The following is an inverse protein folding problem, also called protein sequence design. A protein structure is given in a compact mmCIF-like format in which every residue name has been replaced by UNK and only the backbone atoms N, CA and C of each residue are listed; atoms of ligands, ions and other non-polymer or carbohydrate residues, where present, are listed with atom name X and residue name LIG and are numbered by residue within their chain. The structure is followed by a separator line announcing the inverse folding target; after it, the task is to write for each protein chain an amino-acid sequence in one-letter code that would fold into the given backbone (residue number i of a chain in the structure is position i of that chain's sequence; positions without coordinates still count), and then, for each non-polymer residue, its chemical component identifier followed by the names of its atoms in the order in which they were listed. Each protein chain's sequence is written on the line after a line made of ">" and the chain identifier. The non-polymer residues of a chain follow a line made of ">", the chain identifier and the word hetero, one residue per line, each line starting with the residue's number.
data_IF_537759744761
#
_entry.id   IF_537759744761
#
_cell.length_a   1.000
_cell.length_b   1.000
_cell.length_c   1.000
_cell.angle_alpha   90.00
_cell.angle_beta   90.00
_cell.angle_gamma   90.00
#
_symmetry.space_group_name_H-M   'P 1'
#
loop_
_entity.id
_entity.type
_entity.pdbx_description
1 polymer ?
#
# COMPACT_ATOMS: atom_id res chain seq x y z
N UNK A 1 -6.52 8.17 17.48
CA UNK A 1 -5.42 8.60 16.43
C UNK A 1 -5.46 8.13 15.43
N UNK A 2 -5.22 6.16 15.60
CA UNK A 2 -5.33 5.97 14.23
C UNK A 2 -6.85 5.95 12.82
N UNK A 3 -7.83 6.57 13.25
CA UNK A 3 -8.98 7.42 12.49
C UNK A 3 -8.49 8.26 11.48
N UNK A 4 -7.68 9.00 11.73
CA UNK A 4 -6.92 10.12 10.82
C UNK A 4 -6.24 9.41 9.58
N UNK A 5 -5.54 8.18 9.70
CA UNK A 5 -4.83 7.22 8.62
C UNK A 5 -5.65 6.41 7.99
N UNK A 6 -6.94 5.80 8.75
CA UNK A 6 -8.07 4.97 8.50
C UNK A 6 -9.35 5.70 7.91
N UNK A 7 -9.04 6.74 7.54
CA UNK A 7 -10.69 7.50 6.85
C UNK A 7 -11.95 7.80 8.32
N UNK A 8 -11.79 7.27 9.60
CA UNK A 8 -12.60 7.58 10.12
C UNK A 8 -12.79 8.64 10.90
N UNK A 9 -11.94 9.32 10.34
CA UNK A 9 -12.57 10.73 11.28
C UNK A 9 -11.40 11.39 10.00
N UNK A 10 -12.97 11.99 9.24
CA UNK A 10 -13.05 12.80 8.19
C UNK A 10 -12.28 14.28 8.37
N UNK A 11 -11.82 14.73 7.18
CA UNK A 11 -11.77 16.36 7.23
C UNK A 11 -13.41 17.08 7.18
N UNK A 12 -13.24 17.49 8.21
CA UNK A 12 -14.58 18.87 8.28
C UNK A 12 -14.29 19.75 7.60
N UNK A 13 -15.52 20.37 7.22
CA UNK A 13 -15.92 22.00 6.94
C UNK A 13 -14.54 23.18 7.19
N UNK A 14 -14.00 23.73 6.56
CA UNK A 14 -13.27 24.55 6.99
C UNK A 14 -14.00 25.47 7.92
N UNK A 15 -15.25 25.64 7.94
CA UNK A 15 -16.01 26.36 8.71
C UNK A 15 -16.66 25.94 9.87
N UNK A 16 -16.11 24.74 10.10
CA UNK A 16 -16.69 23.78 11.05
C UNK A 16 -15.60 23.98 12.18
N UNK A 17 -16.40 24.84 13.37
CA UNK A 17 -15.45 24.72 14.51
C UNK A 17 -14.52 23.16 14.87
N UNK A 18 -14.89 22.41 14.56
CA UNK A 18 -14.07 21.08 14.79
C UNK A 18 -12.63 21.00 14.03
N UNK A 19 -12.33 21.65 12.99
CA UNK A 19 -11.85 21.99 11.96
C UNK A 19 -10.19 22.20 12.96
N UNK A 20 -9.82 22.96 13.36
CA UNK A 20 -8.90 23.35 13.95
C UNK A 20 -8.19 22.47 14.67
N UNK A 21 -9.21 21.52 15.54
CA UNK A 21 -8.16 20.44 16.19
C UNK A 21 -8.74 18.97 15.61
N UNK A 22 -8.88 18.88 14.06
CA UNK A 22 -8.87 18.31 13.21
C UNK A 22 -7.84 18.38 12.74
N UNK A 23 -6.82 19.25 12.38
CA UNK A 23 -5.87 20.13 11.58
C UNK A 23 -4.70 19.35 12.66
N UNK A 24 -4.97 20.22 13.80
CA UNK A 24 -3.85 20.04 15.13
C UNK A 24 -3.40 18.37 15.29
N UNK A 25 -4.51 17.84 15.11
CA UNK A 25 -4.18 16.26 15.45
C UNK A 25 -3.87 15.62 13.97
N UNK A 26 -4.21 15.91 13.05
CA UNK A 26 -3.78 15.27 11.62
C UNK A 26 -2.00 15.88 11.64
N UNK A 27 -2.05 16.90 11.59
CA UNK A 27 -0.27 17.42 11.61
C UNK A 27 0.71 16.74 13.10
N UNK A 28 0.03 16.17 13.78
CA UNK A 28 0.99 15.56 14.77
C UNK A 28 0.82 14.70 14.66
N UNK A 29 -0.40 13.45 13.94
CA UNK A 29 -0.29 12.36 13.13
C UNK A 29 0.91 12.49 11.91
N UNK A 30 0.82 13.40 11.30
CA UNK A 30 2.17 13.45 10.17
C UNK A 30 3.43 13.49 10.48
N UNK A 31 3.95 14.24 11.56
CA UNK A 31 5.01 13.91 12.60
C UNK A 31 5.56 12.86 13.00
N UNK A 32 4.97 12.03 13.57
CA UNK A 32 4.69 10.99 13.97
C UNK A 32 4.99 10.02 12.54
N UNK A 33 4.42 10.61 11.83
CA UNK A 33 4.29 8.99 10.50
C UNK A 33 6.57 9.81 9.93
N UNK A 34 6.56 10.53 9.62
CA UNK A 34 7.65 11.83 8.81
C UNK A 34 8.38 10.58 9.97
N UNK A 35 8.77 11.34 11.35
CA UNK A 35 9.83 11.25 12.29
C UNK A 35 9.80 9.28 12.71
N UNK A 36 9.04 8.49 12.19
CA UNK A 36 9.11 7.09 12.28
C UNK A 36 9.81 6.47 10.83
N UNK A 37 9.85 7.12 9.77
CA UNK A 37 10.74 6.67 8.47
C UNK A 37 12.51 7.51 8.37
N UNK A 38 12.92 6.38 8.23
CA UNK A 38 14.57 6.97 7.57
C UNK A 38 14.79 8.46 6.92
N UNK A 39 15.31 9.30 7.31
CA UNK A 39 15.50 10.43 6.15
C UNK A 39 15.39 10.54 5.12
N UNK A 40 15.95 9.52 4.32
CA UNK A 40 15.86 9.45 3.11
C UNK A 40 14.28 9.22 2.26
N UNK A 41 13.49 8.43 2.79
CA UNK A 41 12.65 7.72 2.59
C UNK A 41 11.53 9.51 3.49
N UNK A 42 11.65 9.66 4.37
CA UNK A 42 10.84 10.90 4.86
C UNK A 42 10.65 11.96 3.63
N UNK A 43 11.62 12.75 2.88
CA UNK A 43 12.21 13.34 2.51
C UNK A 43 10.62 13.57 1.62
N UNK A 44 10.30 12.19 0.55
CA UNK A 44 9.13 12.18 -0.34
C UNK A 44 8.15 12.49 -0.15
N UNK A 45 7.57 12.45 0.76
CA UNK A 45 6.35 12.47 1.68
C UNK A 45 6.43 14.51 2.20
N UNK A 46 7.21 15.05 2.64
CA UNK A 46 7.20 16.15 3.43
C UNK A 46 5.99 17.15 2.95
N UNK A 47 5.70 16.70 1.33
CA UNK A 47 5.18 17.80 0.43
C UNK A 47 3.32 17.58 0.67
N UNK A 48 3.56 15.97 1.26
CA UNK A 48 2.09 15.77 1.34
C UNK A 48 0.83 16.63 2.40
N UNK A 49 -0.24 17.00 1.96
CA UNK A 49 -1.19 17.77 2.97
C UNK A 49 -1.46 17.00 4.13
N UNK A 50 -1.93 15.86 4.43
CA UNK A 50 -2.75 15.10 5.49
C UNK A 50 -1.99 13.89 6.05
N UNK A 51 -2.69 13.01 7.27
CA UNK A 51 -1.53 12.13 7.37
C UNK A 51 -1.89 10.76 7.06
N UNK A 52 -3.50 10.87 6.45
CA UNK A 52 -3.93 9.90 5.25
C UNK A 52 -3.49 10.10 3.71
N UNK A 53 -2.89 10.63 3.49
CA UNK A 53 -1.79 11.07 2.43
C UNK A 53 -0.54 10.31 2.68
N UNK A 54 0.01 10.24 3.42
CA UNK A 54 1.24 9.96 3.93
C UNK A 54 1.19 8.55 3.76
N UNK A 55 0.31 7.96 4.99
CA UNK A 55 -0.06 6.72 5.23
C UNK A 55 -0.07 6.28 3.46
N UNK A 56 -1.04 6.40 3.26
CA UNK A 56 -1.75 5.78 1.49
C UNK A 56 -0.34 5.59 0.88
N UNK A 57 0.53 6.51 0.92
CA UNK A 57 1.53 7.11 -0.25
C UNK A 57 2.94 5.60 0.41
N UNK A 58 2.82 5.50 1.33
CA UNK A 58 3.99 5.05 2.22
C UNK A 58 3.50 3.37 1.71
N UNK A 59 1.91 2.81 1.86
CA UNK A 59 1.34 1.43 1.70
C UNK A 59 1.87 1.10 0.66
N UNK A 60 1.48 1.95 -0.41
CA UNK A 60 1.23 1.71 -2.03
C UNK A 60 2.89 1.86 -2.60
N UNK A 61 4.34 2.34 -2.28
CA UNK A 61 5.30 2.33 -2.48
C UNK A 61 5.66 1.75 -1.84
N UNK A 62 5.56 0.72 -0.21
CA UNK A 62 6.18 -0.12 0.26
C UNK A 62 5.76 -1.52 1.15
N UNK A 63 4.30 -1.24 0.95
CA UNK A 63 3.55 -2.43 1.39
C UNK A 63 3.85 -3.72 0.31
N UNK A 64 4.76 -4.60 1.14
CA UNK A 64 5.08 -6.26 1.12
C UNK A 64 3.46 -7.01 0.64
N UNK A 65 2.49 -6.11 1.39
CA UNK A 65 1.17 -6.96 1.02
C UNK A 65 0.34 -6.81 0.08
N UNK A 66 1.02 -6.22 -1.13
CA UNK A 66 0.42 -6.75 -2.64
C UNK A 66 1.42 -7.35 -3.04
N UNK A 67 2.76 -7.07 -2.81
CA UNK A 67 3.46 -8.40 -2.84
C UNK A 67 3.23 -9.68 -2.80
N UNK A 68 3.02 -9.90 -1.34
CA UNK A 68 2.58 -11.45 -0.91
C UNK A 68 1.48 -11.42 -1.44
N UNK A 69 0.30 -10.70 -1.66
CA UNK A 69 -0.53 -11.17 -2.19
C UNK A 69 -0.33 -11.97 -3.60
N UNK A 70 0.36 -10.97 -4.57
CA UNK A 70 0.85 -11.57 -5.79
C UNK A 70 1.73 -12.25 -5.87
N UNK A 71 2.65 -12.71 -5.01
CA UNK A 71 3.30 -13.86 -4.51
C UNK A 71 2.77 -15.34 -4.28
N UNK A 72 1.56 -14.97 -3.30
CA UNK A 72 0.57 -15.59 -3.27
C UNK A 72 -0.42 -16.46 -4.39
N UNK A 73 -1.09 -15.42 -4.88
CA UNK A 73 -1.68 -15.87 -6.57
C UNK A 73 -0.59 -16.28 -7.17
N UNK A 74 0.70 -16.02 -7.60
CA UNK A 74 0.87 -16.70 -8.67
C UNK A 74 1.80 -18.30 -8.19
N UNK A 75 1.90 -18.26 -6.68
CA UNK A 75 1.84 -19.65 -6.07
C UNK A 75 0.80 -20.74 -6.03
N UNK A 76 -0.48 -20.32 -6.20
CA UNK A 76 -1.86 -21.17 -6.09
C UNK A 76 -1.75 -21.21 -7.62
N UNK A 77 -1.76 -20.41 -8.92
CA UNK A 77 -1.82 -20.90 -10.36
C UNK A 77 -0.80 -21.41 -10.63
N UNK A 78 0.33 -21.48 -10.06
CA UNK A 78 1.34 -22.93 -10.58
C UNK A 78 0.89 -24.05 -9.55
N UNK A 79 0.30 -24.07 -8.31
CA UNK A 79 0.04 -25.34 -8.02
C UNK A 79 -1.14 -25.85 -9.04
N UNK A 80 -1.80 -24.86 -9.58
CA UNK A 80 -3.62 -25.56 -10.07
C UNK A 80 -3.09 -26.00 -11.40
N UNK A 81 -1.76 -25.29 -12.19
CA UNK A 81 -1.09 -25.54 -13.33
C UNK A 81 -0.90 -27.15 -13.84
N UNK A 82 -1.77 -27.82 -13.90
CA UNK A 82 -1.38 -29.43 -14.83
C UNK A 82 -1.28 -28.88 -16.25
N UNK A 83 -0.69 -29.99 -17.26
CA UNK A 83 -0.80 -30.18 -18.38
C UNK A 83 -1.67 -30.54 -19.16
N UNK A 84 -2.80 -31.33 -18.49
CA UNK A 84 -4.49 -31.30 -19.26
C UNK A 84 -4.44 -31.60 -20.67
N UNK A 85 -4.96 -30.86 -21.31
CA UNK A 85 -5.09 -30.63 -22.76
C UNK A 85 -4.11 -29.67 -23.33
N UNK A 86 -3.46 -29.08 -22.79
CA UNK A 86 -2.19 -28.04 -23.23
C UNK A 86 -1.21 -29.12 -24.39
N UNK A 87 -0.63 -29.10 -25.02
CA UNK A 87 0.82 -29.64 -25.71
C UNK A 87 1.82 -29.26 -24.67
N UNK A 88 2.68 -29.98 -24.77
CA UNK A 88 3.62 -29.89 -24.09
C UNK A 88 4.78 -28.42 -24.06
N UNK A 89 4.82 -28.13 -25.42
CA UNK A 89 5.13 -26.31 -25.58
C UNK A 89 4.49 -25.13 -24.62
N UNK A 90 3.22 -25.44 -24.52
CA UNK A 90 2.53 -24.51 -24.02
C UNK A 90 2.76 -24.51 -22.63
N UNK A 91 2.07 -26.03 -22.31
CA UNK A 91 2.41 -26.13 -20.82
C UNK A 91 3.67 -25.66 -20.36
N UNK A 92 4.56 -25.94 -20.68
CA UNK A 92 6.33 -25.03 -20.55
C UNK A 92 6.27 -23.82 -20.59
N UNK A 93 5.72 -23.15 -21.56
CA UNK A 93 5.70 -21.95 -21.95
C UNK A 93 4.89 -20.80 -20.81
N UNK A 94 3.93 -21.59 -20.07
CA UNK A 94 3.24 -20.92 -19.26
C UNK A 94 3.60 -21.13 -17.83
N UNK A 95 4.20 -22.46 -17.38
CA UNK A 95 5.29 -22.60 -16.29
C UNK A 95 6.28 -22.14 -16.44
N UNK A 96 7.24 -21.50 -17.30
CA UNK A 96 8.38 -20.56 -17.20
C UNK A 96 7.88 -19.08 -17.18
N UNK A 97 6.74 -18.39 -17.74
CA UNK A 97 6.22 -17.56 -17.52
C UNK A 97 5.72 -17.17 -16.13
N UNK A 98 4.97 -18.03 -15.44
CA UNK A 98 4.77 -17.91 -14.32
C UNK A 98 6.22 -17.76 -13.54
N UNK A 99 6.69 -19.20 -13.43
CA UNK A 99 8.12 -18.69 -12.36
C UNK A 99 9.04 -17.35 -12.83
N UNK A 100 8.86 -16.65 -13.97
CA UNK A 100 9.63 -15.30 -14.17
C UNK A 100 9.10 -14.27 -13.40
N UNK A 101 7.66 -14.89 -13.28
CA UNK A 101 7.01 -13.35 -12.61
C UNK A 101 7.03 -13.66 -10.64
N UNK A 102 7.61 -14.92 -10.22
CA UNK A 102 7.44 -15.21 -9.22
C UNK A 102 8.97 -14.27 -8.29
#
# INVERSE_FOLDING_TARGET
>A
KIGYITSKVQQPDVNDPMYENWELNNSIVMVWLINSMESHISRTYLFLQTAKAIWDAVIENYSDLENASRVFEIKNKLKDLSQGSMDITEYYNELQMLWQKL
#
